data_IF_859124338378
#
_entry.id   IF_859124338378
#
_cell.length_a   1.000
_cell.length_b   1.000
_cell.length_c   1.000
_cell.angle_alpha   90.00
_cell.angle_beta   90.00
_cell.angle_gamma   90.00
#
_symmetry.space_group_name_H-M   'P 1'
#
loop_
_entity.id
_entity.type
_entity.pdbx_description
1 polymer ?
#
# COMPACT_ATOMS: atom_id res chain seq x y z
N UNK A 1 -54.46 -34.29 1.20
CA UNK A 1 -52.71 -34.55 1.88
C UNK A 1 -51.70 -34.83 0.46
N UNK A 2 -52.04 -35.15 -0.39
CA UNK A 2 -51.19 -35.10 -1.65
C UNK A 2 -50.42 -33.74 -1.67
N UNK A 3 -51.29 -32.63 -1.71
CA UNK A 3 -50.57 -31.41 -2.36
C UNK A 3 -49.50 -30.92 -1.11
N UNK A 4 -49.53 -31.10 -0.14
CA UNK A 4 -48.26 -31.00 0.66
C UNK A 4 -47.21 -31.95 0.42
N UNK A 5 -47.16 -32.73 0.36
CA UNK A 5 -45.95 -33.74 -0.06
C UNK A 5 -45.63 -33.13 -1.77
N UNK A 6 -46.24 -33.37 -2.12
CA UNK A 6 -45.12 -32.05 -3.46
C UNK A 6 -44.71 -31.31 -3.29
N UNK A 7 -44.99 -30.51 -2.55
CA UNK A 7 -44.29 -29.09 -2.10
C UNK A 7 -43.09 -29.75 -1.51
N UNK A 8 -43.03 -30.72 -0.08
CA UNK A 8 -42.17 -30.82 0.63
C UNK A 8 -41.12 -31.53 -0.41
N UNK A 9 -41.23 -32.32 -1.21
CA UNK A 9 -40.64 -33.21 -2.19
C UNK A 9 -39.65 -32.02 -2.91
N UNK A 10 -40.61 -30.99 -3.74
CA UNK A 10 -39.92 -29.68 -3.94
C UNK A 10 -39.13 -28.94 -3.43
N UNK A 11 -39.16 -28.50 -2.09
CA UNK A 11 -38.73 -27.69 -1.19
C UNK A 11 -37.55 -28.90 -0.41
N UNK A 12 -36.93 -30.12 -0.39
CA UNK A 12 -36.05 -30.83 -0.12
C UNK A 12 -35.30 -31.08 -1.29
N UNK A 13 -35.54 -30.92 -2.28
CA UNK A 13 -34.38 -30.89 -3.88
C UNK A 13 -33.92 -29.65 -3.68
N UNK A 14 -34.44 -28.21 -3.23
CA UNK A 14 -33.87 -26.92 -3.37
C UNK A 14 -33.13 -26.97 -2.27
N UNK A 15 -33.08 -27.76 -1.24
CA UNK A 15 -32.29 -27.28 -0.16
C UNK A 15 -30.90 -28.25 -0.60
N UNK A 16 -30.88 -29.52 -1.11
CA UNK A 16 -30.53 -30.53 -1.62
C UNK A 16 -29.41 -29.81 -2.72
N UNK A 17 -29.71 -28.93 -3.84
CA UNK A 17 -29.51 -28.48 -4.61
C UNK A 17 -28.36 -26.77 -3.82
N UNK A 18 -28.69 -26.54 -3.34
CA UNK A 18 -28.42 -25.05 -2.61
C UNK A 18 -27.06 -25.95 -1.90
N UNK A 19 -27.57 -26.89 -0.96
CA UNK A 19 -26.36 -27.47 0.19
C UNK A 19 -25.01 -27.74 -0.70
N UNK A 20 -25.37 -27.71 -2.13
CA UNK A 20 -23.95 -28.47 -2.88
C UNK A 20 -23.25 -27.38 -3.57
N UNK A 21 -24.39 -26.00 -4.25
CA UNK A 21 -23.83 -25.23 -4.55
C UNK A 21 -22.58 -24.11 -3.76
N UNK A 22 -23.64 -23.55 -2.32
CA UNK A 22 -22.75 -23.09 -1.84
C UNK A 22 -20.91 -23.33 -1.57
N UNK A 23 -20.36 -24.22 -0.99
CA UNK A 23 -19.61 -24.50 -0.86
C UNK A 23 -18.75 -24.86 -2.36
N UNK A 24 -19.28 -25.00 -3.46
CA UNK A 24 -18.52 -24.78 -4.80
C UNK A 24 -18.41 -23.48 -5.21
N UNK A 25 -19.75 -22.46 -4.71
CA UNK A 25 -19.26 -20.98 -4.92
C UNK A 25 -17.89 -20.70 -4.49
N UNK A 26 -17.78 -20.70 -3.20
CA UNK A 26 -16.49 -20.41 -2.29
C UNK A 26 -15.71 -20.81 -2.90
N UNK A 27 -15.46 -22.05 -3.34
CA UNK A 27 -14.03 -22.44 -3.39
C UNK A 27 -13.90 -22.01 -5.10
N UNK A 28 -14.55 -21.59 -5.99
CA UNK A 28 -14.95 -20.68 -7.45
C UNK A 28 -13.98 -19.44 -6.41
N UNK A 29 -14.46 -18.43 -6.06
CA UNK A 29 -14.64 -17.21 -5.14
C UNK A 29 -12.67 -17.20 -4.96
N UNK A 30 -12.55 -18.26 -3.92
CA UNK A 30 -10.90 -18.46 -3.41
C UNK A 30 -10.03 -18.89 -4.34
N UNK A 31 -10.43 -19.73 -5.20
CA UNK A 31 -9.61 -19.81 -6.80
C UNK A 31 -9.44 -18.58 -7.40
N UNK A 32 -10.47 -17.65 -7.92
CA UNK A 32 -10.45 -16.26 -8.02
C UNK A 32 -9.27 -15.10 -7.93
N UNK A 33 -9.60 -15.38 -6.06
CA UNK A 33 -8.83 -14.16 -5.90
C UNK A 33 -7.13 -15.07 -5.59
N UNK A 34 -7.16 -16.34 -5.72
CA UNK A 34 -5.87 -16.80 -5.49
C UNK A 34 -5.35 -16.64 -7.11
N UNK A 35 -5.99 -16.68 -8.28
CA UNK A 35 -5.18 -16.07 -10.09
C UNK A 35 -5.37 -14.55 -9.76
N UNK A 36 -6.10 -13.80 -8.97
CA UNK A 36 -5.78 -12.47 -8.90
C UNK A 36 -4.83 -11.83 -8.63
N UNK A 37 -4.43 -12.79 -7.26
CA UNK A 37 -3.14 -12.82 -7.01
C UNK A 37 -2.14 -12.89 -7.06
N UNK A 38 -2.09 -13.73 -7.79
CA UNK A 38 -0.77 -14.00 -9.29
C UNK A 38 -0.81 -13.17 -10.35
N UNK A 39 -1.88 -12.70 -10.58
CA UNK A 39 -1.74 -11.87 -11.90
C UNK A 39 -1.27 -10.17 -11.49
N UNK A 40 -1.14 -10.53 -10.07
CA UNK A 40 -0.77 -8.39 -9.14
C UNK A 40 0.72 -9.08 -9.48
N UNK A 41 1.25 -10.43 -8.95
CA UNK A 41 2.70 -10.50 -9.17
C UNK A 41 2.98 -10.42 -10.52
N UNK A 42 2.34 -10.74 -11.52
CA UNK A 42 3.02 -10.96 -12.73
C UNK A 42 2.54 -9.02 -13.34
N UNK A 43 1.70 -8.61 -12.86
CA UNK A 43 2.26 -6.96 -13.16
C UNK A 43 3.06 -6.49 -12.53
N UNK A 44 3.32 -6.57 -11.60
CA UNK A 44 4.72 -6.08 -10.36
C UNK A 44 6.30 -6.95 -11.54
N UNK A 45 5.82 -8.09 -11.71
CA UNK A 45 7.44 -8.99 -12.44
C UNK A 45 7.21 -7.57 -13.83
N UNK A 46 6.32 -7.58 -14.75
CA UNK A 46 6.28 -6.88 -15.73
C UNK A 46 6.92 -5.65 -15.42
N UNK A 47 6.30 -4.46 -14.94
CA UNK A 47 6.73 -3.51 -14.37
C UNK A 47 8.16 -2.87 -13.67
N UNK A 48 8.75 -4.76 -13.14
CA UNK A 48 9.78 -4.70 -12.80
C UNK A 48 10.83 -4.49 -13.73
N UNK A 49 10.42 -5.56 -15.22
CA UNK A 49 11.26 -5.66 -15.99
C UNK A 49 11.44 -4.29 -16.85
N UNK A 50 10.62 -3.65 -17.11
CA UNK A 50 10.34 -2.35 -18.10
C UNK A 50 10.92 -1.37 -17.51
N UNK A 51 11.15 -1.43 -15.69
CA UNK A 51 12.03 -0.62 -14.79
C UNK A 51 13.57 -1.08 -15.34
N UNK A 52 13.83 -2.28 -15.57
CA UNK A 52 15.41 -2.91 -15.41
C UNK A 52 15.83 -2.69 -17.44
N UNK A 53 14.48 -2.35 -18.23
CA UNK A 53 15.39 -1.81 -19.14
C UNK A 53 15.79 -0.52 -19.69
N UNK A 54 14.62 0.19 -18.83
CA UNK A 54 14.84 1.98 -18.97
C UNK A 54 16.21 2.21 -18.09
N UNK A 55 16.18 1.77 -16.43
CA UNK A 55 17.51 1.60 -16.03
C UNK A 55 19.05 1.40 -15.79
N UNK A 56 18.90 -0.54 -16.83
CA UNK A 56 20.06 -1.62 -16.44
C UNK A 56 20.21 -2.12 -15.71
N UNK A 57 19.08 -1.60 -14.21
CA UNK A 57 19.48 -2.36 -12.96
C UNK A 57 17.71 -2.51 -12.69
N UNK A 58 17.68 -3.52 -11.35
CA UNK A 58 16.76 -3.38 -10.97
C UNK A 58 16.52 -1.87 -9.80
N UNK A 59 15.36 -1.66 -9.47
CA UNK A 59 15.29 -0.74 -8.14
C UNK A 59 16.16 -0.98 -7.37
N UNK A 60 16.91 0.18 -6.88
CA UNK A 60 16.90 -0.05 -5.16
C UNK A 60 15.80 -0.85 -3.97
N UNK A 61 15.95 -1.41 -3.22
CA UNK A 61 15.00 -2.21 -2.31
C UNK A 61 14.48 -1.02 -1.30
N UNK A 62 15.41 0.41 -1.12
CA UNK A 62 14.65 1.21 -0.07
C UNK A 62 16.10 2.55 -0.31
N UNK A 63 15.70 3.51 -1.00
CA UNK A 63 17.09 4.83 -0.61
C UNK A 63 16.89 5.24 0.59
N UNK A 64 18.38 4.98 1.19
CA UNK A 64 18.82 5.58 2.80
C UNK A 64 19.72 6.66 2.48
N UNK A 65 19.33 7.50 2.64
CA UNK A 65 20.48 9.29 2.59
C UNK A 65 21.34 8.81 3.84
N UNK A 66 22.55 9.75 3.44
CA UNK A 66 23.63 9.31 4.57
C UNK A 66 23.76 9.91 5.65
N UNK A 67 22.39 10.91 6.05
CA UNK A 67 22.10 11.08 7.29
C UNK A 67 21.03 10.25 8.08
N UNK A 68 20.51 8.45 7.47
CA UNK A 68 19.88 8.01 7.97
C UNK A 68 18.24 7.78 7.15
N UNK A 69 18.19 9.19 6.58
CA UNK A 69 16.92 9.25 6.59
C UNK A 69 16.49 8.32 5.07
N UNK A 70 15.17 7.79 5.73
CA UNK A 70 14.44 7.01 5.06
C UNK A 70 13.88 7.56 3.63
N UNK A 71 13.95 8.06 2.61
CA UNK A 71 13.55 8.23 1.86
C UNK A 71 12.74 7.10 0.84
N UNK A 72 12.34 6.66 -0.58
CA UNK A 72 11.36 5.94 -1.04
C UNK A 72 11.94 4.49 -1.04
N UNK A 73 11.17 3.49 -0.88
CA UNK A 73 10.97 2.32 -1.50
C UNK A 73 10.98 1.69 -2.68
N UNK A 74 11.39 0.33 -3.35
CA UNK A 74 11.62 -0.12 -4.64
C UNK A 74 10.44 -0.17 -5.01
N UNK A 75 9.15 -0.52 -4.88
CA UNK A 75 8.08 0.17 -4.85
C UNK A 75 7.64 1.24 -5.37
N UNK A 76 8.16 2.23 -4.67
CA UNK A 76 7.66 3.65 -5.40
C UNK A 76 8.58 3.98 -6.75
N UNK A 77 9.57 3.22 -7.16
CA UNK A 77 10.45 3.37 -8.36
C UNK A 77 9.69 2.63 -9.34
N UNK A 78 9.29 2.14 -9.46
CA UNK A 78 8.93 1.34 -10.19
C UNK A 78 7.18 1.63 -10.70
N UNK A 79 6.35 2.56 -9.84
CA UNK A 79 5.46 3.14 -9.96
C UNK A 79 4.74 3.66 -11.49
N UNK A 80 5.89 4.32 -12.32
CA UNK A 80 5.57 5.09 -13.55
C UNK A 80 5.45 3.50 -14.23
N UNK A 81 5.51 2.64 -14.30
CA UNK A 81 5.62 1.11 -15.24
C UNK A 81 4.13 0.48 -14.72
N UNK A 82 3.32 0.92 -13.68
CA UNK A 82 2.59 -0.08 -13.17
C UNK A 82 1.11 0.27 -13.99
N UNK A 83 1.06 1.59 -13.94
CA UNK A 83 -0.77 2.03 -14.53
C UNK A 83 -0.42 3.42 -15.22
N UNK A 84 0.70 3.85 -15.41
CA UNK A 84 1.10 5.31 -16.10
C UNK A 84 0.61 6.57 -14.90
N UNK A 85 -0.05 5.82 -13.93
CA UNK A 85 -0.52 6.74 -12.44
C UNK A 85 0.41 8.14 -12.84
N UNK A 86 -0.23 9.19 -12.83
CA UNK A 86 0.47 10.49 -12.44
C UNK A 86 1.04 10.58 -11.01
N UNK A 87 0.72 9.42 -9.73
CA UNK A 87 1.18 9.72 -8.37
C UNK A 87 2.71 9.76 -8.42
N UNK A 88 3.40 8.98 -9.26
CA UNK A 88 4.79 8.94 -9.14
C UNK A 88 5.75 10.78 -8.94
N UNK A 89 4.95 11.49 -10.26
CA UNK A 89 5.17 13.06 -10.05
C UNK A 89 4.87 13.67 -9.05
N UNK A 90 4.19 13.03 -8.05
CA UNK A 90 3.28 13.70 -6.93
C UNK A 90 4.31 13.44 -5.71
N UNK A 91 4.94 12.23 -6.28
CA UNK A 91 6.23 11.79 -4.98
C UNK A 91 7.65 13.22 -4.68
N UNK A 92 7.80 13.72 -4.24
CA UNK A 92 8.87 13.96 -3.46
C UNK A 92 10.15 13.49 -3.12
N UNK A 93 10.93 13.03 -4.34
CA UNK A 93 11.96 11.36 -4.08
C UNK A 93 13.19 12.33 -3.26
N UNK A 94 13.53 13.55 -2.54
CA UNK A 94 14.30 14.11 -1.75
C UNK A 94 13.83 14.15 -0.43
N UNK A 95 12.66 13.72 -0.10
CA UNK A 95 12.06 13.68 1.31
C UNK A 95 11.90 12.12 1.79
N UNK A 96 11.72 12.06 3.04
CA UNK A 96 11.57 11.10 3.63
C UNK A 96 10.02 10.46 2.98
N UNK A 97 9.63 8.82 2.83
CA UNK A 97 9.20 8.52 2.26
C UNK A 97 6.88 8.67 2.77
N UNK A 98 7.60 9.29 4.34
CA UNK A 98 6.19 9.59 5.21
C UNK A 98 6.27 10.72 5.56
N UNK A 99 7.04 11.73 4.60
CA UNK A 99 7.14 13.28 5.44
C UNK A 99 5.83 13.77 4.92
N UNK A 100 5.06 14.73 5.02
CA UNK A 100 3.83 15.48 4.93
C UNK A 100 3.51 15.73 3.49
N UNK A 101 4.42 16.22 2.58
CA UNK A 101 4.21 15.78 1.29
C UNK A 101 3.86 15.12 0.09
N UNK A 102 4.64 13.78 0.75
CA UNK A 102 4.66 12.52 -0.09
C UNK A 102 3.30 11.55 0.38
N UNK A 103 2.56 12.43 1.42
CA UNK A 103 1.37 11.77 2.31
C UNK A 103 0.37 11.03 1.38
N UNK A 104 -0.46 11.92 1.42
CA UNK A 104 -1.58 11.64 0.08
C UNK A 104 -1.19 10.60 -1.03
N UNK A 105 -0.65 10.51 -1.45
CA UNK A 105 0.18 9.27 -2.33
C UNK A 105 0.57 7.96 -1.97
N UNK A 106 1.38 8.24 -0.42
CA UNK A 106 1.82 6.92 0.21
C UNK A 106 0.26 6.41 1.26
N UNK A 107 -0.46 7.35 1.41
CA UNK A 107 -1.74 6.68 1.93
C UNK A 107 -2.98 5.78 1.09
N UNK A 108 -2.76 5.85 -0.54
CA UNK A 108 -3.06 5.60 -1.39
C UNK A 108 -3.08 3.77 -1.36
N UNK A 109 -4.34 3.11 -1.07
CA UNK A 109 -4.37 1.54 -0.91
C UNK A 109 -4.11 1.75 -2.79
N UNK A 110 -3.71 0.12 -3.26
CA UNK A 110 -3.21 -0.18 -4.24
C UNK A 110 -3.71 -1.17 -4.48
N UNK A 111 -4.82 -2.42 -5.30
CA UNK A 111 -5.20 -3.30 -5.56
C UNK A 111 -4.18 -4.48 -5.62
N UNK A 112 -2.85 -3.94 -6.86
CA UNK A 112 -2.29 -4.62 -7.23
C UNK A 112 -1.06 -4.94 -5.97
N UNK A 113 -1.22 -4.42 -5.02
CA UNK A 113 0.04 -4.80 -4.33
C UNK A 113 -0.48 -5.21 -3.06
N UNK A 114 -2.19 -6.04 -2.74
CA UNK A 114 -2.60 -6.56 -1.95
C UNK A 114 -2.84 -8.25 -2.56
N UNK A 115 -3.03 -8.86 -1.88
CA UNK A 115 -3.64 -10.41 -1.46
C UNK A 115 -5.21 -9.71 -1.44
N UNK A 116 -5.98 -10.49 -2.52
CA UNK A 116 -7.65 -10.09 -2.23
C UNK A 116 -8.01 -11.00 -1.44
N UNK A 117 -7.40 -12.13 -1.09
CA UNK A 117 -7.63 -12.44 0.59
C UNK A 117 -7.80 -11.97 1.44
N UNK A 118 -6.76 -11.37 1.82
CA UNK A 118 -6.15 -10.79 2.95
C UNK A 118 -6.93 -9.55 3.35
N UNK A 119 -7.98 -9.14 4.77
CA UNK A 119 -8.43 -8.09 4.55
C UNK A 119 -7.67 -6.66 5.01
N UNK A 120 -6.53 -6.72 5.72
CA UNK A 120 -5.63 -5.61 6.08
C UNK A 120 -5.77 -4.92 5.06
N UNK A 121 -5.63 -3.33 4.66
CA UNK A 121 -5.49 -2.76 3.46
C UNK A 121 -4.82 -1.39 3.94
N UNK A 122 -4.64 -1.06 5.39
CA UNK A 122 -3.94 0.00 5.98
C UNK A 122 -2.99 -0.01 6.94
N UNK A 123 -2.37 0.77 7.21
CA UNK A 123 -1.85 0.89 8.90
C UNK A 123 -2.58 1.80 9.29
N UNK A 124 -2.64 2.01 10.83
CA UNK A 124 -3.31 2.73 11.87
C UNK A 124 -3.07 4.42 11.96
N UNK A 125 -2.01 4.50 11.27
CA UNK A 125 -1.70 5.91 10.49
C UNK A 125 -2.40 6.08 9.48
N UNK A 126 -2.87 5.48 8.73
CA UNK A 126 -3.00 6.19 7.29
C UNK A 126 -2.73 4.96 6.18
N UNK A 127 -1.20 4.52 5.67
CA UNK A 127 -0.49 4.26 4.93
C UNK A 127 -0.89 3.30 4.03
N UNK A 128 -0.86 2.99 2.79
CA UNK A 128 -1.98 1.80 2.49
C UNK A 128 -0.53 0.80 2.80
N UNK A 129 -0.89 -0.41 2.56
CA UNK A 129 0.00 -1.36 2.89
C UNK A 129 0.06 -2.29 1.61
N UNK A 130 1.66 -3.28 1.57
CA UNK A 130 1.91 -4.35 0.62
C UNK A 130 1.64 -5.85 1.52
N UNK A 131 1.02 -6.59 0.79
CA UNK A 131 0.73 -7.98 0.76
C UNK A 131 2.06 -8.52 0.06
N UNK A 132 2.92 -7.99 -0.34
CA UNK A 132 4.04 -8.31 -0.80
C UNK A 132 5.24 -8.19 -0.49
N UNK A 133 6.29 -8.75 -0.12
CA UNK A 133 7.92 -8.41 0.46
C UNK A 133 8.74 -9.04 -0.86
N UNK A 134 9.80 -7.94 -0.91
CA UNK A 134 10.77 -8.65 -2.10
C UNK A 134 12.01 -9.18 -1.17
N UNK A 135 12.86 -9.86 -2.37
CA UNK A 135 14.28 -10.78 -1.87
C UNK A 135 14.79 -9.85 -0.79
N UNK A 136 15.55 -9.84 -0.28
CA UNK A 136 16.71 -8.87 0.26
C UNK A 136 17.93 -8.98 -0.48
N UNK A 137 18.04 -10.19 -1.54
CA UNK A 137 19.29 -10.52 -2.46
C UNK A 137 19.25 -9.49 -3.09
N UNK A 138 18.01 -8.97 -3.73
CA UNK A 138 17.85 -8.12 -4.87
C UNK A 138 17.83 -6.78 -4.55
N UNK A 139 16.47 -6.38 -3.52
CA UNK A 139 16.08 -5.68 -3.34
C UNK A 139 16.17 -5.29 -1.67
N UNK A 140 17.69 -4.70 -1.73
CA UNK A 140 18.33 -4.28 -0.36
C UNK A 140 18.09 -2.76 -0.25
N UNK A 141 18.91 -1.97 0.94
CA UNK A 141 19.17 -0.76 1.08
C UNK A 141 20.16 -0.39 0.13
N UNK A 142 19.77 0.86 -0.76
CA UNK A 142 21.03 1.69 -1.86
C UNK A 142 21.25 0.57 -2.83
N UNK A 143 20.18 -0.58 -3.31
CA UNK A 143 21.03 -1.72 -4.29
C UNK A 143 21.00 -1.65 -5.88
N UNK A 144 21.41 -2.11 -6.72
CA UNK A 144 22.07 -1.75 -8.03
C UNK A 144 21.99 -2.65 -8.89
N UNK A 145 21.02 -3.98 -7.95
CA UNK A 145 21.64 -5.25 -8.63
C UNK A 145 21.26 -5.97 -10.16
N UNK A 146 21.62 -6.20 -10.89
CA UNK A 146 21.53 -6.90 -12.28
C UNK A 146 20.83 -8.51 -12.75
N UNK A 147 19.93 -8.55 -13.82
CA UNK A 147 19.61 -9.71 -13.98
C UNK A 147 21.32 -10.60 -14.50
N UNK A 148 22.22 -10.31 -14.57
CA UNK A 148 23.58 -10.37 -14.74
C UNK A 148 24.29 -10.76 -13.80
N UNK A 149 24.01 -10.69 -12.47
CA UNK A 149 24.23 -10.70 -10.78
C UNK A 149 23.64 -11.95 -10.67
N UNK A 150 22.49 -12.83 -11.43
CA UNK A 150 21.91 -14.11 -10.82
C UNK A 150 22.42 -15.16 -11.82
N UNK A 151 23.42 -15.27 -10.88
CA UNK A 151 24.58 -16.31 -11.34
C UNK A 151 23.90 -17.86 -11.47
N UNK A 152 22.72 -18.22 -10.67
CA UNK A 152 21.54 -19.56 -10.87
C UNK A 152 21.22 -19.29 -11.58
N UNK A 153 20.75 -18.35 -12.52
CA UNK A 153 19.44 -17.95 -13.82
C UNK A 153 18.64 -16.66 -13.19
N UNK A 154 17.64 -16.45 -13.82
CA UNK A 154 16.43 -15.57 -13.64
C UNK A 154 15.55 -16.00 -13.27
N UNK A 155 14.84 -17.81 -13.81
CA UNK A 155 14.23 -18.66 -13.43
C UNK A 155 14.39 -19.34 -11.76
N UNK A 156 15.50 -19.37 -11.39
CA UNK A 156 16.09 -20.27 -10.31
C UNK A 156 16.56 -18.45 -8.81
N UNK A 157 16.19 -17.32 -9.11
CA UNK A 157 15.96 -16.30 -8.30
C UNK A 157 14.61 -15.68 -8.48
N UNK A 158 14.28 -15.53 -7.05
CA UNK A 158 13.10 -15.11 -6.61
C UNK A 158 13.11 -13.57 -6.49
N UNK A 159 12.01 -12.88 -6.75
CA UNK A 159 11.94 -11.32 -6.71
C UNK A 159 11.06 -10.85 -5.33
N UNK A 160 10.18 -11.04 -5.25
CA UNK A 160 8.86 -10.95 -4.27
C UNK A 160 7.71 -11.91 -4.09
N UNK A 161 7.29 -11.98 -2.89
CA UNK A 161 6.16 -13.09 -2.86
C UNK A 161 5.30 -12.38 -1.82
N UNK A 162 3.85 -13.50 -1.58
CA UNK A 162 3.08 -12.87 -0.37
C UNK A 162 3.63 -13.53 0.56
N UNK A 163 3.27 -12.34 1.73
CA UNK A 163 3.46 -12.77 3.23
C UNK A 163 2.43 -13.31 3.67
N UNK A 164 3.08 -13.86 4.63
CA UNK A 164 1.44 -14.16 5.94
C UNK A 164 1.51 -12.95 6.88
N UNK A 165 1.94 -11.60 7.43
CA UNK A 165 1.53 -11.31 8.28
C UNK A 165 3.16 -10.21 8.15
N UNK A 166 2.79 -8.99 9.35
CA UNK A 166 3.91 -7.84 9.12
C UNK A 166 3.47 -7.33 8.25
N UNK A 167 2.53 -7.28 7.72
CA UNK A 167 2.24 -6.21 6.45
C UNK A 167 3.06 -4.97 6.63
N UNK A 168 3.52 -4.41 5.90
CA UNK A 168 4.43 -2.78 5.69
C UNK A 168 3.41 -2.05 4.75
N UNK A 169 4.13 -0.58 5.23
CA UNK A 169 3.67 0.51 3.98
C UNK A 169 4.34 0.12 2.73
N UNK A 170 3.78 0.02 1.43
CA UNK A 170 4.03 -0.30 0.33
C UNK A 170 5.09 0.94 -0.27
N UNK A 171 5.14 2.32 0.88
CA UNK A 171 6.37 2.80 -0.14
C UNK A 171 7.40 2.78 1.06
N UNK A 172 7.46 2.03 2.22
CA UNK A 172 8.43 1.80 3.33
C UNK A 172 9.44 1.14 2.73
N UNK A 173 10.83 2.07 3.04
CA UNK A 173 12.03 1.38 2.40
C UNK A 173 12.75 0.24 2.82
N UNK A 174 12.38 -0.33 3.66
CA UNK A 174 12.64 -1.41 3.87
C UNK A 174 11.67 -3.24 4.07
N UNK A 175 10.70 -2.83 2.87
CA UNK A 175 9.61 -3.78 2.93
C UNK A 175 10.24 -5.23 1.99
N UNK A 176 11.39 -5.77 2.72
CA UNK A 176 12.35 -6.97 2.42
C UNK A 176 12.15 -7.91 3.58
N UNK A 177 12.34 -9.07 3.13
CA UNK A 177 12.12 -10.05 4.21
C UNK A 177 13.04 -11.19 3.51
N UNK A 178 13.58 -11.83 4.09
CA UNK A 178 14.05 -13.62 3.81
C UNK A 178 13.16 -14.33 3.87
N UNK A 179 13.21 -15.17 2.84
CA UNK A 179 12.39 -16.40 2.62
C UNK A 179 11.76 -17.34 3.90
N UNK A 180 13.12 -17.63 4.31
CA UNK A 180 12.84 -18.35 5.28
C UNK A 180 12.75 -20.07 5.09
N UNK A 181 12.84 -21.26 5.74
CA UNK A 181 12.81 -22.63 5.23
C UNK A 181 11.74 -23.20 5.23
N UNK A 182 10.30 -22.20 5.34
CA UNK A 182 9.34 -22.99 5.55
C UNK A 182 8.30 -21.67 5.46
N UNK A 183 7.18 -22.30 4.50
CA UNK A 183 6.42 -21.11 4.25
C UNK A 183 4.61 -21.34 5.13
N UNK A 184 4.34 -20.64 5.60
CA UNK A 184 3.22 -20.03 6.91
C UNK A 184 3.64 -20.67 8.07
N UNK A 185 4.92 -20.38 8.44
CA UNK A 185 5.74 -20.60 9.32
C UNK A 185 5.11 -18.91 10.19
N UNK A 186 4.08 -18.71 10.24
CA UNK A 186 3.51 -17.60 11.34
C UNK A 186 3.99 -16.39 10.91
N UNK A 187 3.34 -14.88 11.27
CA UNK A 187 3.19 -13.56 11.04
C UNK A 187 4.86 -13.19 9.90
N UNK A 188 5.55 -13.68 10.54
CA UNK A 188 7.32 -13.03 9.69
C UNK A 188 7.16 -14.24 8.64
N UNK A 189 6.82 -14.94 8.36
CA UNK A 189 6.91 -15.97 7.23
C UNK A 189 6.49 -15.81 5.69
N UNK A 190 6.56 -16.01 4.67
CA UNK A 190 6.26 -16.05 3.50
C UNK A 190 5.26 -17.25 3.43
N UNK A 191 3.77 -17.01 2.44
CA UNK A 191 2.63 -17.16 2.23
C UNK A 191 1.38 -16.95 2.51
N UNK A 192 0.15 -17.38 2.17
CA UNK A 192 -0.75 -17.55 2.97
C UNK A 192 -1.56 -18.55 3.36
N UNK A 193 -2.05 -18.59 5.01
CA UNK A 193 -2.45 -20.08 5.23
C UNK A 193 -3.53 -20.46 5.08
N UNK A 194 -4.18 -19.72 4.62
CA UNK A 194 -5.50 -20.07 4.07
C UNK A 194 -5.19 -21.24 2.75
N UNK A 195 -4.67 -20.76 2.03
CA UNK A 195 -3.89 -21.52 1.28
C UNK A 195 -2.96 -22.66 1.03
N UNK A 196 -2.64 -23.15 2.29
CA UNK A 196 -1.53 -24.04 2.79
C UNK A 196 -0.30 -23.42 1.76
N UNK A 197 0.06 -22.29 1.59
CA UNK A 197 1.43 -21.82 0.64
C UNK A 197 1.08 -20.53 0.28
N UNK A 198 1.78 -19.74 -0.79
CA UNK A 198 1.69 -18.88 -1.30
C UNK A 198 2.57 -18.90 -2.68
N UNK A 199 2.34 -17.66 -3.53
CA UNK A 199 3.01 -17.38 -4.57
C UNK A 199 4.76 -16.48 -4.32
N UNK A 200 5.48 -16.73 -5.50
CA UNK A 200 6.27 -16.48 -5.42
C UNK A 200 6.77 -15.68 -6.49
N UNK A 201 7.21 -14.96 -6.97
CA UNK A 201 7.68 -14.06 -8.21
C UNK A 201 8.87 -14.28 -8.67
N UNK A 202 9.40 -14.66 -9.93
CA UNK A 202 10.87 -15.00 -10.17
C UNK A 202 11.28 -13.95 -11.36
N UNK A 203 12.51 -13.87 -11.01
CA UNK A 203 13.33 -12.20 -11.60
C UNK A 203 13.08 -12.75 -13.70
N UNK A 204 12.46 -13.93 -13.86
CA UNK A 204 12.25 -14.54 -15.73
C UNK A 204 10.65 -13.77 -15.59
N UNK A 205 10.15 -13.69 -14.53
CA UNK A 205 8.89 -12.69 -14.21
C UNK A 205 8.08 -14.04 -14.24
N UNK A 206 7.84 -15.21 -14.11
CA UNK A 206 7.91 -16.21 -13.69
C UNK A 206 6.84 -16.18 -12.54
N UNK A 207 5.37 -16.64 -12.68
CA UNK A 207 4.83 -16.94 -10.61
C UNK A 207 4.53 -18.05 -10.31
N UNK A 208 4.82 -18.64 -9.46
CA UNK A 208 4.76 -19.95 -9.15
C UNK A 208 4.04 -20.51 -7.71
N UNK A 209 3.08 -21.21 -7.44
CA UNK A 209 2.73 -21.44 -6.44
C UNK A 209 3.56 -22.16 -5.36
N UNK A 210 3.75 -22.42 -4.19
CA UNK A 210 4.36 -23.10 -3.81
C UNK A 210 3.67 -23.69 -1.92
N UNK A 211 3.78 -24.51 -1.92
CA UNK A 211 3.02 -24.99 -0.47
C UNK A 211 4.00 -24.87 0.75
N UNK A 212 3.17 -25.10 1.71
CA UNK A 212 3.62 -25.16 3.10
C UNK A 212 4.51 -26.30 3.59
N UNK A 213 4.28 -27.33 2.34
CA UNK A 213 5.02 -28.74 2.58
C UNK A 213 6.28 -28.71 1.32
N UNK A 214 6.45 -27.42 0.95
CA UNK A 214 7.49 -27.28 0.06
C UNK A 214 9.10 -27.67 1.11
N UNK A 215 9.82 -28.32 0.32
CA UNK A 215 11.01 -28.83 0.62
C UNK A 215 12.32 -27.79 1.42
N UNK A 216 12.33 -27.86 2.69
CA UNK A 216 13.16 -26.60 2.84
C UNK A 216 14.56 -26.29 2.40
N UNK A 217 15.26 -27.47 1.74
CA UNK A 217 15.91 -27.48 0.58
C UNK A 217 16.19 -26.42 -0.50
N UNK A 218 14.98 -26.89 -1.26
CA UNK A 218 14.15 -25.69 -2.39
C UNK A 218 14.39 -24.73 -1.58
N UNK A 219 13.48 -24.22 -0.45
CA UNK A 219 12.91 -22.90 0.14
C UNK A 219 14.76 -21.98 0.73
N UNK A 220 16.01 -22.77 0.73
CA UNK A 220 16.90 -22.49 1.46
C UNK A 220 17.73 -22.14 0.36
N UNK A 221 17.59 -22.79 -0.92
CA UNK A 221 18.14 -22.63 -2.59
C UNK A 221 17.77 -21.40 -2.79
N UNK A 222 16.51 -21.14 -2.62
CA UNK A 222 16.18 -19.62 -2.91
C UNK A 222 16.89 -18.96 -2.10
N UNK A 223 16.30 -19.02 -0.71
CA UNK A 223 16.89 -17.65 0.29
C UNK A 223 18.54 -17.34 -0.29
N UNK A 224 19.05 -18.51 -0.47
CA UNK A 224 20.43 -17.88 -0.71
C UNK A 224 21.42 -18.02 -2.06
N UNK A 225 20.41 -17.63 -2.83
CA UNK A 225 20.64 -17.37 -4.56
C UNK A 225 21.43 -16.04 -4.54
N UNK A 226 22.17 -16.02 -5.78
CA UNK A 226 22.75 -14.88 -5.72
C UNK A 226 22.39 -13.94 -6.76
N UNK A 227 22.79 -12.25 -6.55
CA UNK A 227 23.63 -12.23 -5.40
C UNK A 227 23.71 -12.12 -4.13
N UNK A 228 24.82 -11.87 -3.32
CA UNK A 228 24.02 -12.08 -1.70
C UNK A 228 25.20 -10.96 -0.97
N UNK A 229 24.07 -9.69 -0.84
CA UNK A 229 24.53 -8.24 -0.29
C UNK A 229 25.16 -8.75 1.03
N UNK A 230 26.01 -8.12 1.93
CA UNK A 230 26.23 -8.01 3.25
C UNK A 230 24.98 -7.87 4.52
N UNK A 231 25.43 -8.00 5.34
CA UNK A 231 23.97 -8.08 6.73
C UNK A 231 23.65 -7.10 6.99
N UNK A 232 24.52 -5.67 6.95
CA UNK A 232 24.27 -4.46 7.18
C UNK A 232 23.47 -3.66 5.74
N UNK A 233 23.65 -4.36 4.66
CA UNK A 233 22.58 -4.13 3.65
C UNK A 233 21.14 -4.39 3.46
N UNK A 234 21.23 -6.00 4.52
CA UNK A 234 19.82 -6.52 4.47
C UNK A 234 19.44 -6.02 5.19
N UNK A 235 20.09 -5.31 6.63
CA UNK A 235 19.69 -4.94 8.02
C UNK A 235 17.80 -4.38 8.02
N UNK A 236 17.09 -4.65 8.65
CA UNK A 236 15.90 -3.78 8.57
C UNK A 236 16.04 -3.39 10.26
N UNK A 237 14.95 -1.94 10.33
CA UNK A 237 15.06 -1.66 11.53
C UNK A 237 13.68 -2.30 12.09
N UNK A 238 13.97 -2.30 13.37
CA UNK A 238 12.83 -3.46 14.29
C UNK A 238 11.58 -2.47 14.44
N UNK A 239 10.97 -1.94 13.20
CA UNK A 239 9.52 -1.62 12.67
C UNK A 239 8.77 -2.64 12.97
N UNK A 240 7.75 -2.23 13.71
CA UNK A 240 6.23 -3.16 13.52
C UNK A 240 5.28 -2.00 13.20
N UNK A 241 3.75 -2.13 12.27
CA UNK A 241 3.55 -1.39 11.64
C UNK A 241 1.96 -2.04 12.48
N UNK A 242 1.18 -1.31 13.28
CA UNK A 242 -0.18 -1.65 13.27
C UNK A 242 -1.44 -1.44 12.23
N UNK A 243 -1.91 -2.83 11.82
CA UNK A 243 -2.21 -2.80 10.60
C UNK A 243 -3.66 -3.18 10.87
N UNK A 244 -4.83 -3.09 9.72
CA UNK A 244 -6.31 -3.25 9.99
C UNK A 244 -6.76 -3.22 8.80
N UNK A 245 -8.36 -3.25 8.90
CA UNK A 245 -9.17 -2.80 7.72
C UNK A 245 -9.54 -1.31 7.83
N UNK A 246 -9.09 -0.40 7.20
CA UNK A 246 -9.11 1.09 7.31
C UNK A 246 -9.84 1.77 5.94
N UNK A 247 -10.84 2.54 5.91
CA UNK A 247 -10.78 3.70 5.14
C UNK A 247 -10.45 5.10 5.53
N UNK A 248 -10.63 5.75 4.08
CA UNK A 248 -10.39 7.01 4.34
C UNK A 248 -11.72 7.78 3.24
N UNK A 249 -12.36 8.56 4.98
CA UNK A 249 -13.84 9.30 4.37
C UNK A 249 -13.17 10.98 4.15
N UNK A 250 -13.32 11.35 2.83
CA UNK A 250 -13.38 12.64 2.65
C UNK A 250 -14.48 13.90 3.14
N UNK A 251 -14.65 15.04 3.70
CA UNK A 251 -15.21 15.93 3.83
C UNK A 251 -14.50 16.98 3.66
N UNK A 252 -15.73 17.76 2.86
CA UNK A 252 -15.75 19.31 2.61
C UNK A 252 -15.40 20.11 3.78
N UNK A 253 -14.59 20.83 4.29
CA UNK A 253 -14.66 21.95 5.03
C UNK A 253 -15.27 23.36 4.76
N UNK A 254 -15.84 23.44 3.36
CA UNK A 254 -16.87 24.69 2.87
C UNK A 254 -16.19 26.10 3.19
N UNK A 255 -14.71 26.06 2.44
CA UNK A 255 -14.62 27.14 2.59
C UNK A 255 -14.59 28.35 1.28
N UNK A 256 -14.52 29.65 1.45
CA UNK A 256 -14.98 30.69 0.17
C UNK A 256 -14.70 30.56 -0.99
N UNK A 257 -15.95 30.05 -2.01
CA UNK A 257 -15.34 29.85 -3.63
C UNK A 257 -14.62 30.49 -4.25
N UNK A 258 -14.63 32.17 -3.71
CA UNK A 258 -14.02 32.67 -4.69
C UNK A 258 -12.26 33.02 -4.05
N UNK A 259 -11.81 31.80 -3.30
CA UNK A 259 -10.72 31.45 -2.78
C UNK A 259 -9.49 30.63 -3.66
N UNK A 260 -8.62 31.26 -3.88
CA UNK A 260 -7.67 30.32 -4.53
C UNK A 260 -7.21 28.92 -3.83
N UNK A 261 -7.54 28.25 -2.65
CA UNK A 261 -7.32 27.07 -2.01
C UNK A 261 -8.48 26.59 -2.05
N UNK A 262 -8.78 25.46 -1.84
CA UNK A 262 -9.83 24.55 -0.94
C UNK A 262 -8.97 23.56 -0.01
N UNK A 263 -10.02 23.37 1.22
CA UNK A 263 -9.83 22.64 1.98
C UNK A 263 -10.81 21.57 2.62
N UNK A 264 -10.15 20.81 3.01
CA UNK A 264 -11.01 19.12 3.21
C UNK A 264 -10.22 18.76 4.33
N UNK A 265 -11.41 18.48 5.28
CA UNK A 265 -10.35 17.02 6.05
C UNK A 265 -10.63 15.57 5.71
N UNK A 266 -9.53 14.40 5.82
CA UNK A 266 -9.89 13.36 5.64
C UNK A 266 -9.87 12.88 6.98
N UNK A 267 -10.71 11.34 7.44
CA UNK A 267 -11.34 10.71 8.36
C UNK A 267 -10.64 9.33 8.02
N UNK A 268 -9.51 8.66 8.91
CA UNK A 268 -9.47 7.16 8.94
C UNK A 268 -10.28 6.65 10.08
N UNK A 269 -11.14 5.53 8.73
CA UNK A 269 -12.16 5.63 10.03
C UNK A 269 -11.95 3.40 9.68
N UNK A 270 -11.66 3.19 10.61
CA UNK A 270 -11.71 1.30 11.34
C UNK A 270 -13.08 0.84 10.55
N UNK A 271 -13.18 -0.55 10.41
CA UNK A 271 -14.24 -1.41 10.40
C UNK A 271 -15.68 -1.09 10.64
N UNK A 272 -16.04 -0.79 11.97
CA UNK A 272 -16.40 0.02 12.70
C UNK A 272 -17.23 0.75 12.52
N UNK A 273 -16.96 1.80 11.66
CA UNK A 273 -16.73 3.64 11.13
C UNK A 273 -16.36 4.24 11.99
N UNK A 274 -15.46 3.87 12.92
CA UNK A 274 -14.70 4.57 14.41
C UNK A 274 -13.65 5.20 13.45
N UNK A 275 -13.66 6.82 14.01
CA UNK A 275 -12.50 7.26 13.31
C UNK A 275 -11.33 7.01 14.12
N UNK A 276 -9.79 7.40 13.95
CA UNK A 276 -9.07 6.47 14.01
C UNK A 276 -8.01 7.68 14.27
N UNK A 277 -7.94 8.75 12.84
CA UNK A 277 -7.06 9.88 12.61
C UNK A 277 -7.69 10.84 11.71
N UNK A 278 -7.51 11.62 12.27
CA UNK A 278 -8.00 13.03 11.24
C UNK A 278 -6.67 13.62 10.78
N UNK A 279 -7.10 14.12 9.41
CA UNK A 279 -6.34 14.98 8.62
C UNK A 279 -6.76 16.30 8.09
N UNK A 280 -5.89 17.18 7.70
CA UNK A 280 -6.75 18.37 6.95
C UNK A 280 -5.67 18.82 5.92
N UNK A 281 -6.19 18.46 4.78
CA UNK A 281 -5.66 18.87 3.70
C UNK A 281 -6.22 20.19 2.94
N UNK A 282 -4.81 21.10 2.37
CA UNK A 282 -5.16 22.16 1.17
C UNK A 282 -4.82 21.40 -0.06
N UNK A 283 -5.28 21.97 -0.84
CA UNK A 283 -5.18 22.07 -2.29
C UNK A 283 -5.50 23.35 -3.22
N UNK A 284 -4.57 23.60 -4.07
CA UNK A 284 -4.93 25.11 -4.97
C UNK A 284 -5.62 24.82 -5.78
N UNK A 285 -6.45 25.87 -5.73
CA UNK A 285 -7.55 25.96 -7.29
C UNK A 285 -6.85 26.62 -8.20
N UNK A 286 -6.19 27.31 -8.49
CA UNK A 286 -5.74 28.18 -9.09
C UNK A 286 -5.10 27.64 -10.59
N UNK A 287 -5.96 27.25 -11.48
CA UNK A 287 -5.48 26.74 -13.00
C UNK A 287 -4.71 28.47 -13.32
N UNK A 288 -3.21 27.79 -13.42
CA UNK A 288 -1.88 28.64 -13.19
C UNK A 288 -2.09 28.87 -14.90
N UNK A 289 -2.22 29.95 -15.71
CA UNK A 289 -1.59 30.65 -17.27
C UNK A 289 -0.51 30.01 -17.75
N UNK A 290 -0.31 29.68 -18.90
CA UNK A 290 0.24 28.42 -19.60
C UNK A 290 1.92 29.25 -19.52
N UNK A 291 1.78 30.95 -19.31
CA UNK A 291 3.27 31.73 -18.87
C UNK A 291 3.70 31.21 -17.05
N UNK A 292 2.65 30.81 -16.82
CA UNK A 292 3.43 30.72 -15.13
C UNK A 292 3.22 29.22 -15.14
N UNK A 293 3.11 28.44 -15.27
CA UNK A 293 3.28 27.06 -16.18
C UNK A 293 4.80 26.64 -16.33
N UNK A 294 5.28 27.57 -17.67
CA UNK A 294 6.36 27.59 -18.16
C UNK A 294 7.90 28.48 -17.03
N UNK A 295 7.34 29.22 -16.18
CA UNK A 295 8.15 29.46 -15.25
C UNK A 295 8.55 28.77 -14.05
N UNK A 296 7.15 27.89 -13.68
CA UNK A 296 7.55 27.10 -12.52
C UNK A 296 8.38 26.20 -12.75
N UNK A 297 9.32 25.92 -11.51
CA UNK A 297 10.33 25.13 -11.26
C UNK A 297 9.40 23.47 -11.60
N UNK A 298 10.86 22.71 -11.65
CA UNK A 298 10.02 21.12 -12.16
C UNK A 298 9.86 20.50 -10.94
N UNK A 299 10.40 21.12 -9.75
CA UNK A 299 9.73 20.81 -8.10
C UNK A 299 8.41 21.29 -7.87
N UNK A 300 8.27 22.56 -8.31
CA UNK A 300 6.98 23.12 -8.34
C UNK A 300 6.02 22.90 -8.84
N UNK A 301 5.99 22.58 -10.28
CA UNK A 301 5.19 21.43 -11.56
C UNK A 301 4.34 20.57 -10.64
N UNK A 302 5.52 19.60 -9.84
CA UNK A 302 4.94 18.32 -9.14
C UNK A 302 3.96 18.47 -8.30
N UNK A 303 4.15 19.51 -7.06
CA UNK A 303 3.53 20.06 -6.23
C UNK A 303 2.34 21.02 -6.58
N UNK A 304 1.99 21.61 -7.75
CA UNK A 304 1.16 22.46 -7.86
C UNK A 304 -0.36 22.41 -7.38
N UNK A 305 -0.52 20.95 -7.72
CA UNK A 305 -2.30 20.49 -7.53
C UNK A 305 -2.68 19.48 -6.67
N UNK A 306 -1.29 19.16 -6.11
CA UNK A 306 -1.37 17.94 -4.81
C UNK A 306 -1.97 18.37 -3.44
N UNK A 307 -3.24 17.83 -3.23
CA UNK A 307 -3.83 18.21 -1.79
C UNK A 307 -2.43 18.26 -0.67
N UNK A 308 -2.02 19.46 0.27
CA UNK A 308 -0.38 19.27 1.19
C UNK A 308 -1.50 18.95 2.69
N UNK A 309 -1.38 18.22 3.37
CA UNK A 309 -1.53 18.04 4.89
C UNK A 309 -1.09 19.32 5.12
N UNK A 310 -2.12 19.64 5.71
CA UNK A 310 -1.33 21.30 6.86
C UNK A 310 -1.77 20.80 8.60
N UNK A 311 -2.55 20.07 8.87
CA UNK A 311 -2.71 19.56 9.94
C UNK A 311 -3.28 17.75 10.75
N UNK A 312 -2.82 17.40 11.35
CA UNK A 312 -2.88 16.14 11.94
C UNK A 312 -3.66 16.44 13.18
N UNK A 313 -5.01 15.65 13.52
CA UNK A 313 -5.79 15.88 14.80
C UNK A 313 -6.08 14.62 15.48
N UNK A 314 -4.96 14.74 16.66
CA UNK A 314 -4.89 13.64 17.60
C UNK A 314 -6.41 13.94 18.72
N UNK A 315 -6.76 12.98 19.65
CA UNK A 315 -7.22 13.28 20.80
C UNK A 315 -7.09 14.53 21.56
N UNK A 316 -5.75 14.70 22.04
CA UNK A 316 -4.93 15.96 22.71
C UNK A 316 -4.63 16.98 22.06
N UNK A 317 -4.96 17.11 20.85
CA UNK A 317 -4.73 18.45 19.60
C UNK A 317 -5.78 19.24 20.61
N UNK A 318 -5.15 20.16 21.00
CA UNK A 318 -5.86 21.69 21.00
C UNK A 318 -6.02 22.36 19.77
N UNK A 319 -7.43 22.06 19.39
CA UNK A 319 -8.26 22.30 18.38
C UNK A 319 -8.20 23.39 17.90
N UNK A 320 -8.88 24.80 18.98
CA UNK A 320 -8.80 26.01 18.75
C UNK A 320 -7.41 26.69 18.30
N UNK A 321 -6.46 26.36 18.77
CA UNK A 321 -5.26 26.94 18.66
C UNK A 321 -4.72 26.53 17.13
N UNK A 322 -4.93 25.15 17.21
CA UNK A 322 -4.25 24.30 15.82
C UNK A 322 -4.98 24.73 14.87
N UNK A 323 -6.12 24.81 15.01
CA UNK A 323 -7.13 25.83 13.53
C UNK A 323 -6.29 27.68 13.33
N UNK A 324 -6.22 27.83 14.16
CA UNK A 324 -5.76 29.48 14.00
C UNK A 324 -4.55 29.24 13.75
N UNK A 325 -3.53 28.50 14.30
CA UNK A 325 -2.01 28.34 13.51
C UNK A 325 -1.92 27.84 12.01
N UNK A 326 -2.89 26.98 11.29
CA UNK A 326 -2.99 26.52 10.39
C UNK A 326 -3.46 27.53 9.22
N UNK A 327 -2.97 27.79 8.04
CA UNK A 327 -2.89 28.49 6.80
C UNK A 327 -4.80 28.47 6.54
N UNK A 328 -5.89 27.70 7.05
CA UNK A 328 -7.05 28.23 7.02
C UNK A 328 -7.66 29.15 7.60
N UNK A 329 -6.78 29.72 8.90
CA UNK A 329 -7.21 30.63 9.60
C UNK A 329 -7.47 31.94 8.30
N UNK A 330 -6.56 31.81 7.62
CA UNK A 330 -6.08 33.46 6.91
C UNK A 330 -7.50 32.89 5.39
N UNK A 331 -8.07 31.90 5.38
CA UNK A 331 -9.02 31.58 3.87
C UNK A 331 -10.79 31.40 4.68
N UNK A 332 -10.70 31.34 6.08
CA UNK A 332 -12.43 30.77 6.61
C UNK A 332 -12.61 32.81 7.32
N UNK A 333 -13.86 33.03 7.45
CA UNK A 333 -14.26 34.15 8.37
C UNK A 333 -14.67 33.84 9.56
N UNK A 334 -14.88 34.28 10.55
CA UNK A 334 -15.13 33.94 11.80
C UNK A 334 -16.32 32.96 11.75
N UNK A 335 -17.64 33.09 11.25
CA UNK A 335 -18.39 31.72 11.03
C UNK A 335 -18.30 30.73 10.78
N UNK A 336 -17.65 30.54 9.84
CA UNK A 336 -16.92 29.54 9.06
C UNK A 336 -15.96 28.77 10.03
N UNK A 337 -15.56 29.48 10.51
CA UNK A 337 -14.20 28.63 11.09
C UNK A 337 -14.73 28.14 12.98
N UNK A 338 -16.25 28.73 13.31
CA UNK A 338 -16.67 28.00 14.09
C UNK A 338 -17.61 27.02 13.53
N UNK A 339 -17.92 26.79 12.70
CA UNK A 339 -18.79 25.59 12.48
C UNK A 339 -17.58 24.40 11.90
N UNK A 340 -16.11 25.02 11.42
CA UNK A 340 -15.65 24.08 11.28
C UNK A 340 -15.13 23.31 12.55
N UNK A 341 -14.55 24.23 13.22
CA UNK A 341 -14.17 23.69 14.62
C UNK A 341 -15.54 23.00 15.34
N UNK A 342 -16.69 23.32 15.47
CA UNK A 342 -17.37 21.89 16.14
C UNK A 342 -17.34 21.06 15.38
N UNK A 343 -17.63 20.55 14.15
CA UNK A 343 -17.34 19.78 13.10
C UNK A 343 -16.36 18.45 13.49
N UNK A 344 -15.30 19.56 13.45
CA UNK A 344 -14.02 18.41 13.97
C UNK A 344 -13.99 18.29 15.31
N UNK A 345 -14.02 19.25 15.96
CA UNK A 345 -14.04 19.04 18.01
C UNK A 345 -15.17 17.43 17.69
N UNK A 346 -16.62 18.01 17.49
CA UNK A 346 -17.20 16.12 17.14
C UNK A 346 -16.89 15.31 16.81
N UNK A 347 -15.69 14.75 16.00
CA UNK A 347 -14.81 13.91 15.44
C UNK A 347 -13.85 13.26 16.27
N UNK A 348 -12.68 14.48 16.89
CA UNK A 348 -12.15 14.38 17.73
C UNK A 348 -12.40 13.59 19.07
N UNK A 349 -13.49 14.11 19.62
CA UNK A 349 -13.86 13.15 20.79
C UNK A 349 -14.19 11.72 20.52
N UNK A 350 -14.42 11.33 19.34
CA UNK A 350 -14.84 9.83 18.74
C UNK A 350 -13.89 9.04 18.67
N UNK A 351 -12.34 9.96 18.35
CA UNK A 351 -10.67 9.32 17.99
C UNK A 351 -10.60 8.34 19.84
N UNK A 352 -10.02 7.68 19.78
CA UNK A 352 -9.07 6.37 20.53
C UNK A 352 -8.55 6.95 21.73
#
# INVERSE_FOLDING_TARGET
>A
MQRWVSIVVVLLLIVLVLGLLLPAVQQSREGARKSTSKMNLKQIGLAMHNYADAHRCLPSGGVIREDGTPLQGWMTMYLPFMDASPDFNRINMQTAWNSPVNRDVTETVRPYYLNPSVQANSTSTGYGLTHYLGNPHLLYRNSSATFEQMENGTAHTWFTGEVAGYFQPWAYPFNWRSLGTQLCDGPASFGYPAWQGGHLLFADGSVSFFSEKTSAVILEKFATAPPVPTREQIAVPEKRFQTGIFYWKQMSLQTEPDRDHTYFAKVLENSDQQPVLIQLFRSNHKELSEEEQQQMHLEDQRTFSVPRLILQISKTTDLQQALKDSPLSNDTNEAQMQVIHTRLESLQKQLP
#
